data_IF_442104495263
#
_entry.id   IF_442104495263
#
_cell.length_a   1.000
_cell.length_b   1.000
_cell.length_c   1.000
_cell.angle_alpha   90.00
_cell.angle_beta   90.00
_cell.angle_gamma   90.00
#
_symmetry.space_group_name_H-M   'P 1'
#
loop_
_entity.id
_entity.type
_entity.pdbx_description
1 polymer ?
#
# COMPACT_ATOMS: atom_id res chain seq x y z
N UNK A 1 -20.38 32.50 0.03
CA UNK A 1 -19.77 32.44 -1.55
C UNK A 1 -18.05 31.56 -0.83
N UNK A 2 -17.89 30.26 -0.54
CA UNK A 2 -16.44 29.88 -0.07
C UNK A 2 -15.91 29.04 -1.34
N UNK A 3 -14.90 30.14 -2.14
CA UNK A 3 -14.05 29.79 -3.20
C UNK A 3 -13.89 28.46 -2.77
N UNK A 4 -14.01 27.37 -3.53
CA UNK A 4 -13.20 26.14 -3.58
C UNK A 4 -11.78 26.05 -3.96
N UNK A 5 -11.16 25.37 -3.86
CA UNK A 5 -9.49 25.60 -4.39
C UNK A 5 -9.88 25.02 -5.69
N UNK A 6 -9.47 25.31 -6.76
CA UNK A 6 -9.50 25.15 -7.99
C UNK A 6 -7.92 24.29 -8.50
N UNK A 7 -7.91 22.87 -8.29
CA UNK A 7 -7.25 21.83 -8.28
C UNK A 7 -7.80 20.69 -9.35
N UNK A 8 -6.38 20.05 -10.16
CA UNK A 8 -5.37 20.30 -10.06
C UNK A 8 -4.41 21.41 -11.19
N UNK A 9 -2.92 21.47 -10.73
CA UNK A 9 -2.12 22.12 -11.82
C UNK A 9 -1.69 20.70 -13.22
N UNK A 10 -1.55 21.61 -13.93
CA UNK A 10 -1.31 20.40 -15.39
C UNK A 10 0.20 20.50 -15.44
N UNK A 11 0.20 19.40 -14.73
CA UNK A 11 1.49 18.92 -14.44
C UNK A 11 2.09 17.44 -14.66
N UNK A 12 2.55 16.91 -15.82
CA UNK A 12 2.72 15.44 -16.04
C UNK A 12 3.83 14.49 -14.74
N UNK A 13 3.78 15.22 -13.53
CA UNK A 13 4.81 14.30 -12.61
C UNK A 13 3.94 14.15 -11.81
N UNK A 14 4.44 12.45 -10.96
CA UNK A 14 4.02 11.87 -10.32
C UNK A 14 4.10 13.12 -8.44
N UNK A 15 3.00 13.62 -8.47
CA UNK A 15 3.10 14.45 -7.02
C UNK A 15 2.60 13.38 -5.61
N UNK A 16 3.67 13.47 -4.49
CA UNK A 16 3.92 12.46 -3.76
C UNK A 16 3.11 13.54 -2.38
N UNK A 17 1.76 12.84 -1.70
CA UNK A 17 1.11 13.47 -1.10
C UNK A 17 1.46 13.04 0.24
N UNK A 18 1.53 13.81 1.46
CA UNK A 18 1.87 13.29 2.70
C UNK A 18 0.25 13.48 3.79
N UNK A 19 -0.02 12.40 4.19
CA UNK A 19 -1.05 12.06 5.27
C UNK A 19 -0.19 12.33 7.11
N UNK A 20 -1.18 12.65 7.66
CA UNK A 20 -0.77 13.00 8.62
C UNK A 20 -1.65 11.90 9.54
N UNK A 21 -0.84 11.25 10.38
CA UNK A 21 -1.57 10.62 11.84
C UNK A 21 -1.42 11.57 13.29
N UNK A 22 -2.90 11.93 13.78
CA UNK A 22 -3.33 12.55 15.01
C UNK A 22 -2.27 12.05 16.14
N UNK A 23 -1.88 12.24 16.89
CA UNK A 23 -1.26 12.07 18.14
C UNK A 23 -2.27 10.84 19.45
N UNK A 24 -1.52 9.83 19.61
CA UNK A 24 -1.85 9.35 20.58
C UNK A 24 -2.67 9.92 21.33
N UNK A 25 -3.57 10.00 21.70
CA UNK A 25 -4.80 10.46 23.25
C UNK A 25 -4.84 9.55 23.61
N UNK A 26 -4.55 8.95 25.22
CA UNK A 26 -4.20 7.92 26.08
C UNK A 26 -5.61 7.41 26.25
N UNK A 27 -5.86 5.57 25.62
CA UNK A 27 -6.32 4.83 26.49
C UNK A 27 -5.35 4.19 27.45
N UNK A 28 -5.66 4.11 28.80
CA UNK A 28 -4.88 3.27 29.45
C UNK A 28 -5.88 1.61 29.25
N UNK A 29 -4.68 0.73 28.56
CA UNK A 29 -5.12 -1.00 29.26
C UNK A 29 -5.90 -0.90 30.62
N UNK A 30 -7.11 -0.49 30.45
CA UNK A 30 -7.90 -1.57 31.06
C UNK A 30 -8.31 -3.18 30.52
N UNK A 31 -8.00 -3.93 30.08
CA UNK A 31 -8.01 -5.44 29.89
C UNK A 31 -8.40 -6.07 30.80
N UNK A 32 -10.30 -5.30 30.20
CA UNK A 32 -11.30 -6.18 30.29
C UNK A 32 -12.13 -7.33 29.88
N UNK A 33 -11.50 -8.92 29.76
CA UNK A 33 -12.31 -9.26 29.75
C UNK A 33 -12.71 -10.41 28.54
N UNK A 34 -11.17 -10.72 27.90
CA UNK A 34 -11.90 -11.84 27.15
C UNK A 34 -10.17 -13.35 27.97
N UNK A 35 -10.94 -14.35 28.71
CA UNK A 35 -9.82 -15.14 29.43
C UNK A 35 -10.11 -15.66 28.06
N UNK A 36 -8.81 -16.32 27.72
CA UNK A 36 -8.29 -17.50 27.01
C UNK A 36 -8.23 -18.82 27.87
N UNK A 37 -8.98 -19.66 27.70
CA UNK A 37 -8.64 -21.02 28.65
C UNK A 37 -7.99 -21.67 28.04
N UNK A 38 -6.87 -21.38 29.56
CA UNK A 38 -5.73 -21.96 29.34
C UNK A 38 -6.73 -23.88 29.71
N UNK A 39 -6.32 -24.74 29.07
CA UNK A 39 -6.48 -25.97 29.19
C UNK A 39 -5.17 -26.97 29.17
N UNK A 40 -4.41 -26.83 29.90
CA UNK A 40 -3.87 -28.00 30.46
C UNK A 40 -3.88 -29.46 29.80
N UNK A 41 -3.28 -29.88 29.31
CA UNK A 41 -2.83 -31.98 29.37
C UNK A 41 -3.66 -32.32 29.73
N UNK A 42 -4.67 -33.13 28.45
CA UNK A 42 -4.49 -34.63 28.87
C UNK A 42 -3.93 -35.72 27.91
N UNK A 43 -3.13 -36.44 27.98
CA UNK A 43 -2.48 -37.52 27.00
C UNK A 43 -3.14 -37.98 26.23
N UNK A 44 -2.71 -38.21 25.31
CA UNK A 44 -2.98 -38.74 24.12
C UNK A 44 -2.90 -38.49 22.86
N UNK A 45 -1.06 -39.78 22.10
CA UNK A 45 -1.30 -39.77 21.21
C UNK A 45 0.08 -39.38 20.49
N UNK A 46 0.94 -39.72 19.59
CA UNK A 46 1.96 -39.07 18.91
C UNK A 46 1.33 -39.09 17.45
N UNK A 47 0.30 -37.99 17.43
CA UNK A 47 -0.11 -37.87 15.48
C UNK A 47 0.33 -36.04 15.11
N UNK A 48 1.67 -35.98 14.32
CA UNK A 48 1.86 -35.45 13.36
C UNK A 48 2.06 -33.90 14.38
N UNK A 49 3.37 -33.47 14.25
CA UNK A 49 4.16 -32.01 14.64
C UNK A 49 3.50 -31.03 13.53
N UNK A 50 2.65 -30.11 13.78
CA UNK A 50 1.86 -29.13 13.58
C UNK A 50 3.30 -28.30 13.88
N UNK A 51 4.23 -27.52 12.83
CA UNK A 51 4.68 -26.52 13.13
C UNK A 51 4.08 -25.41 13.20
N UNK A 52 4.37 -24.98 14.78
CA UNK A 52 3.86 -23.65 15.16
C UNK A 52 4.55 -22.73 14.26
N UNK A 53 4.08 -21.93 13.40
CA UNK A 53 4.36 -21.01 12.89
C UNK A 53 4.56 -19.63 13.73
N UNK A 54 5.95 -19.32 14.03
CA UNK A 54 6.36 -18.53 15.04
C UNK A 54 6.01 -17.07 14.26
N UNK A 55 4.81 -16.53 15.20
CA UNK A 55 4.81 -15.01 14.73
C UNK A 55 5.41 -14.19 15.44
N UNK A 56 6.14 -13.67 14.61
CA UNK A 56 7.49 -12.62 14.93
C UNK A 56 6.65 -10.87 14.65
N UNK A 57 7.04 -10.32 15.68
CA UNK A 57 6.98 -8.61 15.39
C UNK A 57 7.83 -7.93 14.55
N UNK A 58 7.84 -7.51 13.43
CA UNK A 58 8.88 -6.51 13.29
C UNK A 58 9.21 -5.06 12.78
N UNK A 59 9.82 -4.58 11.96
CA UNK A 59 9.84 -3.19 11.22
C UNK A 59 9.51 -3.56 9.85
N UNK A 60 8.69 -3.10 9.12
CA UNK A 60 8.78 -2.88 7.39
C UNK A 60 8.33 -1.86 6.86
N UNK A 61 9.05 -1.52 5.38
CA UNK A 61 8.59 -0.66 4.99
C UNK A 61 7.26 -1.32 3.87
N UNK A 62 6.09 -0.60 3.53
CA UNK A 62 4.84 -1.32 2.80
C UNK A 62 4.92 -0.51 1.70
N UNK A 63 4.33 -0.98 0.98
CA UNK A 63 3.81 -0.33 -0.21
C UNK A 63 2.26 -0.74 -0.82
N UNK A 64 1.20 0.15 -0.79
CA UNK A 64 -0.37 -0.67 -1.12
C UNK A 64 -0.36 -0.19 -2.18
N UNK A 65 -0.66 -1.17 -3.66
CA UNK A 65 -1.44 -0.83 -4.66
C UNK A 65 -2.77 -0.90 -5.12
N UNK A 66 -3.49 -0.08 -5.83
CA UNK A 66 -4.79 -0.74 -6.67
C UNK A 66 -4.58 -0.09 -8.10
N UNK A 67 -6.12 -0.86 -8.42
CA UNK A 67 -6.19 -0.40 -10.12
C UNK A 67 -7.32 0.77 -9.70
N UNK A 68 -7.23 1.86 -9.98
CA UNK A 68 -8.50 2.71 -9.93
C UNK A 68 -9.99 2.54 -10.74
N UNK A 69 -10.51 2.61 -10.73
CA UNK A 69 -11.90 1.99 -11.31
C UNK A 69 -12.25 0.84 -11.73
N UNK A 70 -11.72 -0.62 -11.39
CA UNK A 70 -11.72 -1.45 -11.54
C UNK A 70 -12.82 -2.36 -12.03
N UNK A 71 -13.77 -2.21 -10.94
CA UNK A 71 -15.19 -2.68 -11.09
C UNK A 71 -15.93 -2.16 -12.28
N UNK A 72 -15.41 -0.64 -12.78
CA UNK A 72 -16.19 -0.12 -13.90
C UNK A 72 -15.76 -0.90 -15.22
N UNK A 73 -14.55 -1.29 -15.19
CA UNK A 73 -13.49 -1.33 -16.05
C UNK A 73 -14.09 -2.69 -16.76
N UNK A 74 -14.39 -3.85 -15.43
CA UNK A 74 -14.78 -4.96 -15.77
C UNK A 74 -15.93 -5.21 -15.66
N UNK A 75 -17.05 -4.34 -15.99
CA UNK A 75 -18.16 -3.85 -16.18
C UNK A 75 -18.23 -3.67 -17.67
N UNK A 76 -16.71 -2.80 -18.40
CA UNK A 76 -17.14 -2.54 -19.50
C UNK A 76 -16.75 -3.48 -20.86
N UNK A 77 -15.67 -4.23 -20.09
CA UNK A 77 -14.46 -5.36 -20.78
C UNK A 77 -14.03 -6.28 -19.54
N UNK A 78 -14.69 -7.12 -19.70
CA UNK A 78 -14.02 -8.05 -18.61
C UNK A 78 -12.68 -8.68 -19.01
N UNK A 79 -12.90 -9.53 -20.26
CA UNK A 79 -11.64 -9.98 -20.91
C UNK A 79 -10.53 -9.05 -21.54
N UNK A 80 -10.88 -8.03 -21.64
CA UNK A 80 -10.15 -7.15 -22.29
C UNK A 80 -9.07 -6.37 -21.03
N UNK A 81 -9.89 -5.73 -19.85
CA UNK A 81 -9.30 -5.51 -18.65
C UNK A 81 -8.61 -6.48 -18.03
N UNK A 82 -9.22 -7.53 -17.87
CA UNK A 82 -8.12 -8.97 -17.08
C UNK A 82 -6.93 -8.76 -18.19
N UNK A 83 -6.98 -8.84 -19.05
CA UNK A 83 -5.36 -9.03 -19.53
C UNK A 83 -4.76 -7.97 -20.03
N UNK A 84 -5.39 -6.19 -19.78
CA UNK A 84 -4.55 -5.45 -19.87
C UNK A 84 -4.21 -5.32 -18.30
N UNK A 85 -4.44 -5.69 -17.75
CA UNK A 85 -3.65 -5.76 -16.09
C UNK A 85 -2.74 -6.86 -16.01
N UNK A 86 -2.85 -7.80 -16.80
CA UNK A 86 -1.54 -8.95 -16.91
C UNK A 86 -0.79 -8.45 -17.24
N UNK A 87 -0.99 -7.84 -18.67
CA UNK A 87 0.17 -7.30 -19.22
C UNK A 87 1.17 -6.17 -18.69
N UNK A 88 0.57 -5.02 -17.80
CA UNK A 88 0.73 -4.27 -17.22
C UNK A 88 1.59 -4.78 -16.17
N UNK A 89 0.77 -5.52 -15.25
CA UNK A 89 1.60 -6.28 -14.47
C UNK A 89 3.05 -7.21 -14.74
N UNK A 90 2.88 -7.70 -15.26
CA UNK A 90 4.16 -8.69 -16.18
C UNK A 90 5.53 -7.36 -17.15
N UNK A 91 4.80 -6.29 -17.88
CA UNK A 91 5.38 -6.20 -18.56
C UNK A 91 6.02 -5.07 -17.78
N UNK A 92 5.57 -4.42 -16.88
CA UNK A 92 6.28 -2.75 -16.22
C UNK A 92 5.82 -2.95 -14.45
N UNK A 93 4.93 -3.51 -13.75
CA UNK A 93 4.77 -3.44 -12.48
C UNK A 93 5.89 -4.45 -11.39
N UNK A 94 5.49 -5.73 -11.88
CA UNK A 94 6.25 -6.35 -11.19
C UNK A 94 8.24 -6.48 -11.34
N UNK A 95 8.51 -6.29 -12.70
CA UNK A 95 9.69 -5.91 -12.91
C UNK A 95 10.19 -4.83 -12.28
N UNK A 96 9.58 -3.76 -12.21
CA UNK A 96 9.74 -2.60 -10.89
C UNK A 96 9.86 -2.83 -9.83
N UNK A 97 9.01 -3.85 -9.48
CA UNK A 97 8.98 -4.09 -7.92
C UNK A 97 9.88 -4.97 -7.60
N UNK A 98 10.80 -5.90 -8.45
CA UNK A 98 11.99 -6.26 -8.30
C UNK A 98 13.38 -5.69 -8.72
N UNK A 99 13.41 -5.32 -9.79
CA UNK A 99 14.27 -4.12 -9.54
C UNK A 99 14.71 -3.09 -8.59
N UNK A 100 13.74 -2.70 -7.63
CA UNK A 100 13.75 -1.97 -6.55
C UNK A 100 13.52 -2.97 -5.37
N UNK A 101 13.88 -4.31 -5.52
CA UNK A 101 14.10 -5.06 -4.73
C UNK A 101 12.62 -5.50 -3.37
N UNK A 102 11.96 -5.05 -4.16
CA UNK A 102 10.32 -5.50 -3.25
C UNK A 102 10.12 -6.75 -3.56
N UNK A 103 9.62 -7.51 -2.57
CA UNK A 103 8.82 -8.64 -2.26
C UNK A 103 7.13 -8.46 -2.59
N UNK A 104 6.44 -9.07 -3.41
CA UNK A 104 4.85 -9.38 -3.69
C UNK A 104 4.85 -10.02 -2.60
N UNK A 105 4.09 -9.70 -1.35
CA UNK A 105 3.59 -10.39 0.10
C UNK A 105 2.36 -11.02 -0.54
N UNK A 106 1.22 -10.37 -1.06
CA UNK A 106 0.38 -10.70 -1.88
C UNK A 106 -0.65 -10.17 -2.65
N UNK A 107 -1.17 -10.81 -3.87
CA UNK A 107 -2.16 -9.80 -4.71
C UNK A 107 -3.40 -9.92 -3.80
N UNK A 108 -4.38 -8.78 -3.84
CA UNK A 108 -5.97 -8.85 -3.34
C UNK A 108 -6.65 -8.22 -4.38
N UNK A 109 -7.34 -9.23 -5.30
CA UNK A 109 -7.32 -9.08 -6.88
C UNK A 109 -6.83 -8.17 -7.33
N UNK A 110 -7.41 -7.18 -7.81
CA UNK A 110 -6.78 -5.78 -8.56
C UNK A 110 -5.85 -5.16 -7.80
N UNK A 111 -5.22 -5.52 -6.62
CA UNK A 111 -4.70 -4.56 -5.55
C UNK A 111 -2.92 -5.37 -5.10
N UNK A 112 -2.06 -4.96 -4.75
CA UNK A 112 -0.63 -5.35 -4.60
C UNK A 112 -0.13 -5.13 -3.39
N UNK A 113 0.06 -5.78 -2.46
CA UNK A 113 0.90 -5.43 -0.45
C UNK A 113 2.28 -6.04 -1.13
N UNK A 114 3.09 -5.32 -1.08
CA UNK A 114 4.85 -5.08 -1.41
C UNK A 114 5.53 -4.87 0.03
N UNK A 115 6.52 -5.42 -0.07
CA UNK A 115 7.47 -5.01 0.80
C UNK A 115 8.43 -4.81 0.15
N UNK A 116 9.22 -4.20 1.15
CA UNK A 116 10.56 -3.35 1.06
C UNK A 116 11.17 -3.17 2.46
N UNK A 117 12.74 -3.50 2.20
CA UNK A 117 13.88 -3.47 3.11
C UNK A 117 13.94 -2.11 3.64
N UNK A 118 13.90 -0.97 2.12
CA UNK A 118 14.01 0.16 1.95
C UNK A 118 13.33 1.61 1.74
N UNK A 119 12.81 2.06 2.34
CA UNK A 119 12.33 3.40 1.95
C UNK A 119 12.05 3.94 0.90
N UNK A 120 14.04 4.14 0.54
CA UNK A 120 14.21 4.87 -0.85
C UNK A 120 13.90 3.97 -1.91
N UNK A 121 13.79 2.57 -1.63
CA UNK A 121 13.40 1.95 -2.73
C UNK A 121 12.18 1.91 -2.87
N UNK A 122 11.23 1.60 -1.64
CA UNK A 122 9.90 1.69 -1.83
C UNK A 122 9.15 2.89 -2.61
N UNK A 123 9.78 4.04 -2.21
CA UNK A 123 9.44 5.46 -2.67
C UNK A 123 9.68 5.34 -4.89
N UNK A 124 11.24 4.96 -4.58
CA UNK A 124 11.53 5.21 -6.20
C UNK A 124 10.92 4.00 -7.20
N UNK A 125 10.36 3.10 -7.01
CA UNK A 125 9.64 2.49 -7.24
C UNK A 125 8.47 2.59 -7.77
N UNK A 126 7.74 2.89 -6.57
CA UNK A 126 6.55 3.85 -6.91
C UNK A 126 6.42 4.96 -7.85
N UNK A 127 7.23 5.75 -7.75
CA UNK A 127 7.75 6.70 -9.19
C UNK A 127 7.84 6.01 -10.29
N UNK A 128 8.69 5.71 -10.06
CA UNK A 128 9.21 4.61 -11.87
C UNK A 128 8.05 3.64 -12.20
N UNK A 129 7.09 3.17 -11.22
CA UNK A 129 6.27 2.82 -12.25
C UNK A 129 5.30 4.00 -12.33
N UNK A 130 4.85 4.87 -11.51
CA UNK A 130 3.98 5.68 -12.12
C UNK A 130 4.09 6.99 -13.55
N UNK A 131 5.85 6.73 -13.44
CA UNK A 131 6.48 7.36 -14.93
C UNK A 131 6.12 6.70 -16.16
N UNK A 132 6.31 5.33 -15.93
CA UNK A 132 6.72 4.66 -16.74
C UNK A 132 4.78 4.26 -17.37
N UNK A 133 4.04 4.39 -16.32
CA UNK A 133 2.38 4.41 -16.75
C UNK A 133 2.21 5.51 -17.82
N UNK A 134 2.94 6.63 -17.41
CA UNK A 134 2.03 8.20 -18.20
C UNK A 134 2.52 7.69 -19.77
N UNK A 135 3.91 7.14 -19.77
CA UNK A 135 4.42 7.35 -20.92
C UNK A 135 3.76 5.74 -21.65
N UNK A 136 3.63 5.28 -21.10
CA UNK A 136 2.93 4.08 -21.97
C UNK A 136 0.91 4.26 -21.93
N UNK A 137 0.63 5.36 -21.28
CA UNK A 137 -0.52 5.09 -21.19
C UNK A 137 -1.03 6.61 -22.34
N UNK A 138 -0.37 7.51 -23.11
CA UNK A 138 0.14 8.60 -23.68
C UNK A 138 -1.57 7.98 -24.78
N UNK A 139 -1.16 7.14 -25.26
CA UNK A 139 -1.82 6.65 -26.77
C UNK A 139 -3.20 5.76 -26.61
N UNK A 140 -3.38 5.76 -25.32
CA UNK A 140 -4.70 4.87 -25.17
C UNK A 140 -6.14 5.81 -24.92
N UNK A 141 -7.36 5.52 -24.81
CA UNK A 141 -8.52 5.95 -24.67
C UNK A 141 -8.73 6.08 -23.17
N UNK A 142 -8.86 7.30 -22.66
CA UNK A 142 -8.86 7.36 -21.09
C UNK A 142 -9.62 6.90 -20.55
N UNK A 143 -10.77 5.96 -20.79
CA UNK A 143 -11.73 5.75 -20.19
C UNK A 143 -11.14 3.58 -20.10
N UNK A 144 -10.27 3.42 -21.10
CA UNK A 144 -9.37 2.47 -21.29
C UNK A 144 -8.69 2.14 -20.80
N UNK A 145 -7.46 3.13 -20.25
CA UNK A 145 -6.39 3.20 -19.02
C UNK A 145 -6.45 2.45 -18.16
N UNK A 146 -5.44 1.26 -17.55
CA UNK A 146 -5.16 0.77 -16.27
C UNK A 146 -4.28 2.56 -15.76
N UNK A 147 -4.84 2.59 -14.40
CA UNK A 147 -4.00 3.41 -13.65
C UNK A 147 -3.99 2.78 -12.45
N UNK A 148 -2.99 3.18 -11.66
CA UNK A 148 -2.48 2.65 -10.10
C UNK A 148 -2.82 3.83 -9.46
N UNK A 149 -3.23 3.58 -8.01
CA UNK A 149 -2.78 4.50 -6.98
C UNK A 149 -1.94 3.89 -6.31
N UNK A 150 -0.83 4.46 -5.81
CA UNK A 150 -0.40 4.19 -4.19
C UNK A 150 -0.17 4.60 -3.34
N UNK A 151 0.18 3.72 -2.33
CA UNK A 151 0.81 4.48 -0.99
C UNK A 151 2.02 3.66 -0.15
N UNK A 152 2.44 4.30 0.94
CA UNK A 152 3.94 4.22 1.30
C UNK A 152 3.69 4.35 3.12
N UNK A 153 3.73 3.43 3.21
CA UNK A 153 3.79 3.26 4.88
C UNK A 153 5.21 2.36 5.80
N UNK A 154 5.65 2.66 6.86
CA UNK A 154 6.67 2.02 7.45
C UNK A 154 6.01 2.15 9.00
N UNK A 155 6.17 0.85 9.82
CA UNK A 155 5.85 0.58 10.57
C UNK A 155 5.91 -0.40 11.66
N UNK A 156 5.15 -1.03 12.18
CA UNK A 156 5.60 -2.42 13.37
C UNK A 156 4.47 -3.15 12.23
N UNK A 157 4.90 -4.73 12.19
CA UNK A 157 3.74 -5.60 11.47
C UNK A 157 4.05 -6.83 12.12
N UNK A 158 3.19 -7.77 12.12
CA UNK A 158 2.97 -9.47 12.57
C UNK A 158 3.46 -9.95 11.24
N UNK A 159 4.65 -10.81 10.73
CA UNK A 159 5.06 -11.99 10.50
C UNK A 159 4.50 -13.45 10.53
N UNK A 160 3.77 -13.71 9.79
CA UNK A 160 3.51 -15.28 9.67
C UNK A 160 3.69 -16.18 8.41
N UNK A 161 4.77 -16.15 8.52
CA UNK A 161 6.14 -17.30 7.39
C UNK A 161 6.08 -16.11 6.25
N UNK A 162 5.49 -16.15 4.80
CA UNK A 162 5.59 -15.01 3.98
C UNK A 162 4.86 -13.89 4.10
N UNK A 163 4.06 -13.97 4.90
CA UNK A 163 2.55 -12.92 5.11
C UNK A 163 2.99 -12.13 6.33
N UNK A 164 2.49 -10.84 5.60
CA UNK A 164 2.47 -9.68 7.01
C UNK A 164 1.14 -9.14 7.08
N UNK A 165 0.85 -8.68 8.54
CA UNK A 165 -0.29 -7.99 9.25
C UNK A 165 -0.07 -6.91 10.11
N UNK A 166 -1.14 -6.41 10.32
CA UNK A 166 -1.13 -5.72 11.61
C UNK A 166 -0.72 -3.68 11.23
N UNK A 167 -1.00 -3.29 12.31
CA UNK A 167 -1.47 -1.71 11.89
C UNK A 167 -0.70 -1.06 10.64
N UNK A 168 0.44 -1.50 10.60
CA UNK A 168 1.79 -1.15 9.81
C UNK A 168 0.61 -1.15 8.26
N UNK A 169 0.41 -2.03 8.05
CA UNK A 169 -0.36 -2.88 6.75
C UNK A 169 -1.94 -2.20 6.66
N UNK A 170 -2.15 -2.23 7.70
CA UNK A 170 -3.64 -1.05 8.26
C UNK A 170 -3.56 0.42 7.18
N UNK A 171 -2.76 0.89 7.92
CA UNK A 171 -2.53 2.38 8.03
C UNK A 171 -2.24 2.21 5.74
N UNK A 172 -0.83 1.53 5.40
CA UNK A 172 -0.73 1.56 3.90
C UNK A 172 -2.47 1.38 2.76
N UNK A 173 -2.96 0.61 3.62
CA UNK A 173 -4.34 -0.04 2.65
C UNK A 173 -5.30 1.49 2.76
N UNK A 174 -5.50 2.37 4.11
CA UNK A 174 -5.87 3.33 4.16
C UNK A 174 -5.22 4.77 3.25
N UNK A 175 -4.24 4.44 3.66
CA UNK A 175 -3.55 5.65 2.79
C UNK A 175 -3.31 5.56 1.15
N UNK A 176 -3.60 4.30 0.82
CA UNK A 176 -3.65 4.15 -0.53
C UNK A 176 -5.22 4.21 -1.31
N UNK A 177 -6.00 3.99 -0.53
CA UNK A 177 -7.93 4.26 -0.56
C UNK A 177 -7.80 5.76 -0.55
N UNK A 178 -6.87 6.65 -0.29
CA UNK A 178 -7.19 8.25 -0.16
C UNK A 178 -6.19 8.57 -1.31
N UNK A 179 -5.49 7.57 -2.23
CA UNK A 179 -4.80 7.87 -3.09
C UNK A 179 -5.36 8.64 -4.31
N UNK A 180 -5.27 9.64 -4.76
CA UNK A 180 -5.85 9.69 -6.05
C UNK A 180 -5.37 9.01 -7.52
N UNK A 181 -5.90 8.82 -8.66
CA UNK A 181 -5.85 7.61 -10.00
C UNK A 181 -4.10 8.45 -10.45
N UNK A 182 -3.00 7.55 -10.52
CA UNK A 182 -1.65 7.92 -10.85
C UNK A 182 -1.24 9.10 -9.49
N UNK A 183 -1.27 8.98 -8.22
CA UNK A 183 -1.16 9.49 -7.08
C UNK A 183 -0.16 8.34 -6.25
N UNK A 184 0.65 9.33 -5.65
CA UNK A 184 1.52 8.30 -4.40
C UNK A 184 1.31 8.90 -3.30
N UNK A 185 0.66 8.21 -2.04
CA UNK A 185 -0.15 8.88 -1.05
C UNK A 185 1.58 8.27 0.20
N UNK A 186 2.03 9.05 0.80
CA UNK A 186 3.26 8.59 1.99
C UNK A 186 2.55 8.74 3.25
N UNK A 187 2.71 7.90 4.37
CA UNK A 187 3.13 8.39 5.48
C UNK A 187 3.72 9.84 5.71
N UNK A 188 3.94 10.53 6.97
CA UNK A 188 4.76 11.05 7.38
C UNK A 188 6.23 10.66 7.87
N UNK A 189 5.64 9.17 8.67
CA UNK A 189 7.35 8.50 8.88
C UNK A 189 8.47 8.47 7.37
N UNK A 190 7.69 7.98 6.64
CA UNK A 190 8.29 7.75 5.02
C UNK A 190 8.92 9.26 4.44
N UNK A 191 8.44 9.98 4.90
CA UNK A 191 8.39 11.34 3.72
C UNK A 191 9.36 11.49 4.30
N UNK A 192 9.66 11.69 5.96
CA UNK A 192 11.07 12.27 6.71
C UNK A 192 12.01 11.64 6.44
N UNK A 193 11.87 9.97 6.14
CA UNK A 193 13.42 9.31 5.92
C UNK A 193 13.59 9.52 4.43
N UNK A 194 13.07 10.01 3.86
CA UNK A 194 13.15 9.86 1.73
C UNK A 194 13.62 11.64 1.31
N UNK A 195 12.61 12.54 2.37
CA UNK A 195 12.89 14.11 1.92
C UNK A 195 14.23 14.39 1.18
N UNK A 196 15.05 14.45 2.27
CA UNK A 196 16.78 14.95 1.88
C UNK A 196 17.65 14.18 0.90
N UNK A 197 16.64 12.65 0.32
CA UNK A 197 17.54 11.70 -0.24
C UNK A 197 16.68 11.43 -1.62
N UNK A 198 15.94 11.90 -2.15
CA UNK A 198 15.05 12.36 -3.67
C UNK A 198 14.99 13.10 -3.95
N UNK A 199 15.26 13.50 -4.98
CA UNK A 199 14.85 14.91 -6.01
C UNK A 199 13.48 14.83 -6.46
N UNK A 200 12.02 14.45 -5.15
CA UNK A 200 10.84 14.55 -5.37
C UNK A 200 10.71 15.27 -4.52
N UNK A 201 9.52 16.24 -5.03
CA UNK A 201 8.58 17.39 -4.14
C UNK A 201 7.38 16.65 -3.98
N UNK A 202 7.31 16.52 -2.70
CA UNK A 202 6.39 16.55 -1.96
C UNK A 202 5.31 17.44 -1.46
N UNK A 203 3.94 16.77 -2.03
CA UNK A 203 2.47 18.10 -1.58
C UNK A 203 2.09 17.70 -0.35
N UNK A 204 2.38 18.54 0.42
CA UNK A 204 0.80 18.13 1.57
C UNK A 204 -0.49 18.02 0.92
N UNK A 205 -1.17 16.96 1.81
CA UNK A 205 -3.08 16.76 1.25
C UNK A 205 -3.18 16.82 2.52
N UNK A 206 -2.91 17.36 3.66
CA UNK A 206 -3.56 17.89 4.84
C UNK A 206 -4.03 16.88 5.51
N UNK A 207 -4.40 17.35 6.91
CA UNK A 207 -4.90 15.98 7.87
C UNK A 207 -6.14 15.27 7.13
N UNK A 208 -5.80 13.80 7.10
CA UNK A 208 -6.65 12.74 6.64
C UNK A 208 -7.51 11.95 8.10
N UNK A 209 -8.54 11.90 8.66
CA UNK A 209 -9.01 11.03 9.28
C UNK A 209 -9.19 9.52 9.15
N UNK A 210 -8.68 8.63 9.70
CA UNK A 210 -8.47 7.54 9.43
C UNK A 210 -8.63 6.58 10.51
N UNK A 211 -10.38 6.66 9.59
CA UNK A 211 -11.24 5.75 10.74
C UNK A 211 -10.42 4.78 11.83
N UNK A 212 -10.37 4.53 12.98
CA UNK A 212 -9.89 3.93 14.35
C UNK A 212 -8.53 4.01 14.80
N UNK A 213 -7.55 5.35 13.88
CA UNK A 213 -6.35 5.78 14.30
C UNK A 213 -6.63 6.98 14.69
#
# INVERSE_FOLDING_TARGET
MTEQPSWPPQSSKPVVYVVERPGRSGLTHRATGLRWRDRSAEAGTPGAVSESRVVEHRFAVILCADVVGYSRLMGIDEEGTLAALKAVRRDLVDPKIAEHRGRIVRTMGDGLLVEFNSVVDAVRCAVAIQLAMVDQGADMAPDRRIRFRFAINMGDVVSDGDLIYGDGVAIASRLEALAEPGGINVSRAVRDQVRDRLPITFADFGEHEVKNI
#
